data_IF_444097464859
#
_entry.id   IF_444097464859
#
_cell.length_a   1.000
_cell.length_b   1.000
_cell.length_c   1.000
_cell.angle_alpha   90.00
_cell.angle_beta   90.00
_cell.angle_gamma   90.00
#
_symmetry.space_group_name_H-M   'P 1'
#
loop_
_entity.id
_entity.type
_entity.pdbx_description
1 polymer ?
#
# COMPACT_ATOMS: atom_id res chain seq x y z
N UNK A 1 -1.79 -16.88 -9.86
CA UNK A 1 -1.75 -15.45 -9.39
C UNK A 1 -2.73 -15.20 -8.49
N UNK A 2 -2.52 -14.68 -7.65
CA UNK A 2 -3.89 -14.56 -6.56
C UNK A 2 -4.49 -13.14 -6.79
N UNK A 3 -5.78 -13.38 -6.76
CA UNK A 3 -6.61 -12.03 -6.98
C UNK A 3 -6.94 -11.15 -5.53
N UNK A 4 -7.12 -10.13 -5.82
CA UNK A 4 -7.96 -9.40 -4.62
C UNK A 4 -9.34 -9.86 -4.26
N UNK A 5 -10.24 -10.11 -2.85
CA UNK A 5 -11.04 -10.64 -2.75
C UNK A 5 -11.73 -9.56 -3.26
N UNK A 6 -13.46 -10.00 -3.99
CA UNK A 6 -14.61 -8.97 -4.50
C UNK A 6 -15.32 -8.31 -3.43
N UNK A 7 -14.84 -8.53 -2.16
CA UNK A 7 -15.81 -8.33 -0.99
C UNK A 7 -15.09 -6.95 -0.96
N UNK A 8 -13.59 -7.50 -0.45
CA UNK A 8 -12.57 -5.75 -0.43
C UNK A 8 -12.59 -5.40 -1.52
N UNK A 9 -12.92 -5.19 -2.49
CA UNK A 9 -12.67 -4.68 -3.79
C UNK A 9 -14.18 -4.20 -3.63
N UNK A 10 -15.56 -4.58 -3.12
CA UNK A 10 -16.46 -3.75 -3.83
C UNK A 10 -16.66 -2.46 -2.36
N UNK A 11 -15.61 -2.93 -1.42
CA UNK A 11 -15.85 -2.12 -0.21
C UNK A 11 -14.95 -0.50 -0.52
N UNK A 12 -14.03 -1.10 -1.05
CA UNK A 12 -13.07 0.16 -1.13
C UNK A 12 -13.44 0.91 -2.87
N UNK A 13 -13.88 0.31 -3.80
CA UNK A 13 -14.57 1.35 -4.91
C UNK A 13 -15.55 1.84 -4.31
N UNK A 14 -16.48 1.44 -3.36
CA UNK A 14 -17.56 2.45 -3.17
C UNK A 14 -17.52 3.29 -1.70
N UNK A 15 -16.67 3.12 -1.54
CA UNK A 15 -16.75 4.11 0.16
C UNK A 15 -14.98 4.18 0.20
N UNK A 16 -13.86 3.94 -0.47
CA UNK A 16 -12.99 4.64 -0.06
C UNK A 16 -12.04 5.75 -1.44
N UNK A 17 -12.61 4.87 -2.64
CA UNK A 17 -12.27 5.17 -4.25
C UNK A 17 -12.63 6.93 -4.38
N UNK A 18 -14.04 7.09 -3.97
CA UNK A 18 -14.45 8.30 -4.44
C UNK A 18 -13.84 9.46 -3.80
N UNK A 19 -13.28 9.07 -2.20
CA UNK A 19 -13.06 10.54 -1.69
C UNK A 19 -11.48 11.09 -2.77
N UNK A 20 -10.90 10.28 -3.41
CA UNK A 20 -9.56 10.86 -3.91
C UNK A 20 -9.88 11.95 -4.75
N UNK A 21 -11.62 11.64 -5.37
CA UNK A 21 -11.92 12.92 -6.62
C UNK A 21 -11.92 14.30 -5.66
N UNK A 22 -11.84 14.30 -4.76
CA UNK A 22 -11.28 15.94 -4.28
C UNK A 22 -10.15 16.27 -4.20
N UNK A 23 -9.25 15.27 -4.51
CA UNK A 23 -7.95 15.77 -4.74
C UNK A 23 -7.48 15.87 -5.87
N UNK A 24 -6.43 16.92 -6.22
CA UNK A 24 -5.71 17.23 -7.45
C UNK A 24 -5.47 16.11 -7.75
N UNK A 25 -4.50 16.36 -8.98
CA UNK A 25 -3.90 15.64 -10.44
C UNK A 25 -3.25 14.41 -9.61
N UNK A 26 -2.58 14.73 -8.98
CA UNK A 26 -1.20 14.11 -8.57
C UNK A 26 -1.52 13.51 -7.10
N UNK A 27 -2.78 13.29 -6.73
CA UNK A 27 -3.02 12.52 -5.59
C UNK A 27 -4.05 12.28 -5.51
N UNK A 28 -4.73 12.41 -7.05
CA UNK A 28 -6.52 11.87 -7.39
C UNK A 28 -6.72 10.47 -7.83
N UNK A 29 -7.95 10.27 -8.15
CA UNK A 29 -8.47 8.63 -8.73
C UNK A 29 -7.50 7.73 -9.69
N UNK A 30 -6.87 8.68 -10.40
CA UNK A 30 -5.98 8.16 -11.59
C UNK A 30 -4.21 7.33 -10.68
N UNK A 31 -4.25 8.50 -9.88
CA UNK A 31 -2.87 8.19 -9.39
C UNK A 31 -3.01 7.07 -8.33
N UNK A 32 -4.21 7.09 -7.15
CA UNK A 32 -4.44 5.97 -6.86
C UNK A 32 -4.29 4.68 -7.63
N UNK A 33 -5.15 4.58 -8.72
CA UNK A 33 -5.18 3.67 -9.32
C UNK A 33 -4.30 2.82 -9.52
N UNK A 34 -2.86 3.87 -10.00
CA UNK A 34 -1.60 3.00 -10.76
C UNK A 34 -1.22 2.38 -9.39
N UNK A 35 -1.22 3.23 -8.50
CA UNK A 35 -0.42 3.12 -6.66
C UNK A 35 -1.05 1.14 -6.61
N UNK A 36 -2.30 1.35 -6.72
CA UNK A 36 -2.74 -0.20 -6.36
C UNK A 36 -2.20 -1.25 -7.59
N UNK A 37 -2.77 -0.83 -8.79
CA UNK A 37 -1.80 -1.76 -9.59
C UNK A 37 -0.37 -2.08 -9.39
N UNK A 38 0.02 -1.86 -9.10
CA UNK A 38 1.59 -1.53 -9.28
C UNK A 38 1.85 -2.45 -7.71
N UNK A 39 1.22 -2.18 -6.91
CA UNK A 39 1.31 -3.02 -5.45
C UNK A 39 1.00 -4.12 -5.87
N UNK A 40 -0.29 -4.59 -6.46
CA UNK A 40 -0.80 -5.69 -6.59
C UNK A 40 0.40 -6.71 -7.66
N UNK A 41 1.28 -6.01 -8.31
CA UNK A 41 1.84 -6.83 -9.05
C UNK A 41 3.42 -7.18 -8.38
N UNK A 42 3.62 -6.13 -7.30
CA UNK A 42 4.90 -6.53 -6.56
C UNK A 42 4.81 -7.62 -5.08
N UNK A 43 3.44 -7.16 -4.85
CA UNK A 43 3.10 -8.39 -4.01
C UNK A 43 2.42 -9.80 -4.09
N UNK A 44 2.38 -10.31 -5.55
CA UNK A 44 2.56 -11.16 -5.96
C UNK A 44 3.89 -11.81 -6.61
N UNK A 45 4.24 -10.56 -7.10
CA UNK A 45 6.03 -11.36 -7.39
C UNK A 45 6.48 -11.49 -6.06
N UNK A 46 6.77 -11.02 -4.88
CA UNK A 46 7.11 -11.39 -3.26
C UNK A 46 6.40 -12.46 -2.90
N UNK A 47 5.35 -12.82 -3.03
CA UNK A 47 4.10 -13.52 -2.19
C UNK A 47 4.01 -13.06 -0.93
N UNK A 48 3.80 -11.89 -1.30
CA UNK A 48 2.81 -10.98 0.04
C UNK A 48 1.06 -11.09 -0.24
N UNK A 49 0.63 -11.08 1.09
CA UNK A 49 -0.97 -10.65 0.98
C UNK A 49 -1.10 -9.76 -0.01
N UNK A 50 -1.94 -9.99 -0.75
CA UNK A 50 -2.36 -9.16 -1.75
C UNK A 50 -3.71 -8.22 -1.53
N UNK A 51 -4.13 -8.70 -0.48
CA UNK A 51 -5.61 -8.01 0.05
C UNK A 51 -4.86 -7.23 0.92
N UNK A 52 -3.84 -6.96 1.50
CA UNK A 52 -3.00 -6.37 2.14
C UNK A 52 -2.83 -5.16 1.69
N UNK A 53 -1.75 -5.65 0.43
CA UNK A 53 -1.12 -4.46 -0.66
C UNK A 53 -2.40 -3.99 -1.09
N UNK A 54 -3.48 -4.58 -1.75
CA UNK A 54 -4.21 -3.38 -2.05
C UNK A 54 -5.04 -2.33 -1.34
N UNK A 55 -5.10 -2.96 0.02
CA UNK A 55 -5.82 -2.09 1.21
C UNK A 55 -4.76 -0.76 1.46
N UNK A 56 -4.06 -1.19 1.99
CA UNK A 56 -2.77 0.08 1.90
C UNK A 56 -2.71 0.55 0.88
N UNK A 57 -2.38 0.38 -0.43
CA UNK A 57 -2.86 1.16 -1.43
C UNK A 57 -3.74 2.03 -1.65
N UNK A 58 -5.05 1.64 -1.48
CA UNK A 58 -5.86 2.58 -1.74
C UNK A 58 -6.06 3.87 -0.23
N UNK A 59 -5.53 2.98 0.91
CA UNK A 59 -5.55 4.34 1.58
C UNK A 59 -4.46 4.94 2.03
N UNK A 60 -3.51 4.70 0.96
CA UNK A 60 -2.47 5.86 1.67
C UNK A 60 -2.12 7.43 1.33
N UNK A 61 -2.89 7.72 0.22
CA UNK A 61 -3.38 9.39 0.11
C UNK A 61 -4.38 9.91 1.22
N UNK A 62 -5.02 9.33 1.77
CA UNK A 62 -6.48 9.70 2.02
C UNK A 62 -5.87 10.65 3.12
N UNK A 63 -5.01 10.64 4.10
CA UNK A 63 -4.53 12.11 4.60
C UNK A 63 -4.39 12.94 3.73
N UNK A 64 -4.32 13.23 2.49
CA UNK A 64 -3.73 14.35 1.82
C UNK A 64 -5.29 15.48 1.82
N UNK A 65 -5.99 15.12 2.61
CA UNK A 65 -7.56 15.90 3.50
C UNK A 65 -6.86 16.72 4.30
N UNK A 66 -5.64 16.55 4.62
CA UNK A 66 -5.41 17.42 5.80
C UNK A 66 -3.96 17.86 5.33
N UNK A 67 -2.89 18.48 6.78
CA UNK A 67 -1.96 19.22 6.45
C UNK A 67 -1.08 18.15 5.31
N UNK A 68 -0.29 18.75 4.29
CA UNK A 68 0.42 17.69 3.08
C UNK A 68 1.46 17.21 3.93
N UNK A 69 2.17 18.14 4.83
CA UNK A 69 3.79 17.75 5.62
C UNK A 69 3.64 16.21 6.23
N UNK A 70 2.43 16.03 6.88
CA UNK A 70 2.26 14.59 7.53
C UNK A 70 0.84 13.87 6.96
N UNK A 71 0.88 14.09 5.71
CA UNK A 71 -0.12 13.26 5.07
C UNK A 71 -0.12 11.73 5.46
N UNK A 72 1.40 11.12 5.06
CA UNK A 72 1.74 9.80 5.49
C UNK A 72 0.79 9.43 6.76
N UNK A 73 1.14 10.57 7.86
CA UNK A 73 0.76 9.86 9.53
C UNK A 73 -1.00 9.73 9.75
N UNK A 74 -1.28 11.15 8.63
CA UNK A 74 -3.07 10.95 8.69
C UNK A 74 -3.90 9.54 8.02
N UNK A 75 -2.67 9.38 6.59
CA UNK A 75 -3.29 8.26 6.12
C UNK A 75 -3.33 6.77 6.94
N UNK A 76 -1.86 6.92 7.29
CA UNK A 76 -2.37 5.42 8.57
C UNK A 76 -3.09 6.05 9.81
N UNK A 77 -3.48 6.88 10.37
CA UNK A 77 -4.66 6.71 11.66
C UNK A 77 -5.47 6.28 10.86
N UNK A 78 -5.81 6.92 9.71
CA UNK A 78 -7.30 6.60 8.80
C UNK A 78 -7.91 5.46 8.68
N UNK A 79 -6.64 4.56 8.31
CA UNK A 79 -6.50 2.98 8.06
C UNK A 79 -6.60 2.14 9.30
N UNK A 80 -6.08 2.65 9.97
CA UNK A 80 -6.06 2.08 11.39
C UNK A 80 -7.61 2.06 12.41
N UNK A 81 -7.69 3.28 11.97
CA UNK A 81 -9.54 3.54 12.55
C UNK A 81 -10.51 3.05 12.05
N UNK A 82 -10.21 2.60 10.99
CA UNK A 82 -11.56 2.45 10.13
C UNK A 82 -12.08 1.10 10.66
N UNK A 83 -12.79 1.06 11.36
CA UNK A 83 -13.76 -0.66 12.06
C UNK A 83 -13.72 -1.50 11.30
N UNK A 84 -14.39 -1.22 9.70
CA UNK A 84 -14.86 -1.87 8.91
C UNK A 84 -13.80 -2.67 8.69
N UNK A 85 -12.57 -2.24 8.56
CA UNK A 85 -11.85 -3.45 7.81
C UNK A 85 -11.21 -4.45 9.02
N UNK A 86 -11.77 -4.73 10.06
CA UNK A 86 -11.59 -5.80 10.98
C UNK A 86 -12.29 -6.84 10.79
N UNK A 87 -13.24 -6.45 9.62
CA UNK A 87 -14.25 -7.61 8.83
C UNK A 87 -12.99 -8.48 8.22
N UNK A 88 -12.31 -8.04 7.39
CA UNK A 88 -10.97 -9.33 7.10
C UNK A 88 -9.29 -9.37 7.76
N UNK A 89 -9.23 -8.34 8.54
CA UNK A 89 -8.21 -8.25 9.29
C UNK A 89 -7.83 -8.41 11.02
N UNK A 90 -6.92 -8.64 11.23
CA UNK A 90 -7.12 -9.07 12.48
C UNK A 90 -6.18 -7.86 12.99
N UNK A 91 -5.97 -7.53 14.42
CA UNK A 91 -4.62 -6.55 14.54
C UNK A 91 -3.71 -6.31 14.39
N UNK A 92 -3.33 -7.37 14.33
CA UNK A 92 -1.22 -7.75 13.84
C UNK A 92 -1.20 -6.92 12.38
N UNK A 93 -2.09 -7.74 11.75
CA UNK A 93 -2.21 -7.15 9.72
C UNK A 93 -2.71 -5.45 9.69
N UNK A 94 -3.53 -4.94 10.74
CA UNK A 94 -3.91 -3.53 10.89
C UNK A 94 -2.76 -2.89 11.36
N UNK A 95 -2.03 -3.08 11.78
CA UNK A 95 -0.51 -2.79 12.60
C UNK A 95 0.28 -2.44 11.68
N UNK A 96 0.40 -3.62 11.04
CA UNK A 96 1.81 -3.59 9.97
C UNK A 96 1.23 -2.78 8.26
N UNK A 97 -0.22 -2.75 8.15
CA UNK A 97 -0.84 -1.89 7.01
C UNK A 97 -0.68 -0.35 7.68
N UNK A 98 -0.84 -0.06 9.11
CA UNK A 98 -0.86 1.09 9.07
C UNK A 98 0.84 1.63 8.92
N UNK A 99 1.96 0.90 9.15
CA UNK A 99 3.29 1.15 9.42
C UNK A 99 3.75 1.15 8.04
N UNK A 100 2.63 0.61 6.98
CA UNK A 100 3.40 0.61 5.42
C UNK A 100 2.71 1.81 4.72
N UNK A 101 1.73 2.46 5.45
CA UNK A 101 1.19 3.77 5.22
C UNK A 101 1.74 4.90 5.43
N UNK A 102 2.48 4.53 6.93
CA UNK A 102 3.21 5.84 7.44
C UNK A 102 4.50 5.70 6.38
N UNK A 103 5.40 4.59 6.41
CA UNK A 103 6.66 4.44 5.86
C UNK A 103 6.35 4.71 4.03
N UNK A 104 5.86 4.80 3.24
CA UNK A 104 5.49 5.64 1.87
C UNK A 104 6.10 6.06 1.10
N UNK A 105 6.44 7.01 1.88
CA UNK A 105 7.08 8.46 1.40
C UNK A 105 8.57 7.79 0.97
N UNK A 106 9.07 7.72 -0.60
CA UNK A 106 10.08 7.63 -1.26
C UNK A 106 11.06 8.65 -0.13
N UNK A 107 11.13 9.74 0.04
CA UNK A 107 12.11 10.62 0.57
C UNK A 107 11.92 10.78 2.33
N UNK A 108 11.35 9.72 2.98
CA UNK A 108 11.64 9.25 3.96
C UNK A 108 13.22 9.10 4.14
N UNK A 109 13.53 9.76 5.46
CA UNK A 109 14.74 9.12 5.93
C UNK A 109 15.36 8.11 6.71
N UNK A 110 14.30 6.89 6.19
CA UNK A 110 14.52 5.59 6.78
C UNK A 110 14.10 4.43 6.27
N UNK A 111 14.76 3.51 5.96
CA UNK A 111 13.92 2.40 5.31
C UNK A 111 12.83 1.78 5.70
N UNK A 112 11.72 1.46 4.68
CA UNK A 112 10.39 1.04 5.37
C UNK A 112 10.21 0.01 6.52
N UNK A 113 9.63 -0.14 7.03
CA UNK A 113 9.82 -1.23 8.32
C UNK A 113 9.17 -2.69 7.78
N UNK A 114 8.85 -3.07 6.49
CA UNK A 114 8.06 -4.19 6.42
C UNK A 114 8.13 -4.08 4.81
N UNK A 115 8.20 -5.34 4.17
CA UNK A 115 7.81 -5.62 3.07
C UNK A 115 6.56 -5.14 2.67
N UNK A 116 5.68 -5.03 2.98
CA UNK A 116 4.09 -3.85 2.90
C UNK A 116 4.78 -2.27 2.35
N UNK A 117 5.33 -1.91 3.21
CA UNK A 117 5.78 -0.44 3.29
C UNK A 117 7.05 0.23 1.69
N UNK A 118 7.89 -1.28 1.99
CA UNK A 118 8.43 -1.23 0.68
C UNK A 118 7.95 -0.88 -0.63
N UNK A 119 6.84 -1.36 -0.51
CA UNK A 119 5.57 -2.30 -1.82
C UNK A 119 4.95 -1.20 -2.38
N UNK A 120 4.42 -0.31 -1.10
CA UNK A 120 3.66 0.65 -1.45
C UNK A 120 4.42 2.02 -1.45
N UNK A 121 5.41 2.22 -1.46
CA UNK A 121 6.72 3.38 -1.46
C UNK A 121 7.16 2.76 -3.09
N UNK A 122 7.76 1.70 -3.32
CA UNK A 122 7.75 1.68 -4.97
C UNK A 122 6.64 1.56 -5.91
N UNK A 123 5.52 1.55 -5.12
CA UNK A 123 4.85 1.06 -6.62
C UNK A 123 4.22 2.93 -6.38
N UNK A 124 4.64 4.00 -5.40
CA UNK A 124 3.89 5.33 -5.18
C UNK A 124 4.96 6.04 -6.17
N UNK A 125 5.73 5.77 -6.61
CA UNK A 125 7.08 6.24 -7.83
C UNK A 125 6.20 6.80 -8.83
N UNK A 126 5.03 6.21 -9.43
CA UNK A 126 4.02 7.00 -10.75
C UNK A 126 5.13 6.42 -11.94
N UNK A 127 4.63 5.32 -11.78
CA UNK A 127 6.04 4.60 -12.91
C UNK A 127 5.28 3.58 -13.67
N UNK A 128 5.41 2.80 -15.03
CA UNK A 128 3.96 1.92 -15.70
C UNK A 128 4.48 0.55 -15.18
N UNK A 129 3.69 -0.24 -14.57
CA UNK A 129 3.63 -1.36 -13.94
C UNK A 129 5.16 -2.25 -14.46
N UNK A 130 5.09 -2.30 -15.79
CA UNK A 130 6.37 -3.59 -16.39
C UNK A 130 7.82 -2.43 -16.05
N UNK A 131 7.42 -1.31 -15.72
CA UNK A 131 8.93 -0.50 -14.80
C UNK A 131 8.70 -0.56 -13.47
N UNK A 132 7.91 -0.71 -12.89
CA UNK A 132 7.89 -0.61 -11.11
C UNK A 132 8.50 -2.60 -11.45
N UNK A 133 7.93 -3.35 -12.11
CA UNK A 133 8.40 -4.97 -12.07
C UNK A 133 9.71 -4.99 -12.28
N UNK A 134 10.33 -4.50 -13.53
CA UNK A 134 11.58 -4.43 -13.73
C UNK A 134 12.50 -3.98 -12.52
N UNK A 135 12.43 -2.49 -11.91
CA UNK A 135 12.71 -2.67 -10.63
C UNK A 135 13.10 -3.47 -9.62
N UNK A 136 11.53 -3.87 -9.27
CA UNK A 136 12.03 -4.91 -8.32
C UNK A 136 12.82 -6.07 -8.44
N UNK A 137 12.87 -6.48 -9.80
CA UNK A 137 13.65 -7.22 -9.68
C UNK A 137 15.18 -6.90 -9.66
N UNK A 138 15.39 -5.94 -10.15
CA UNK A 138 16.97 -5.26 -10.63
C UNK A 138 17.38 -5.09 -9.08
N UNK A 139 16.31 -4.29 -8.40
CA UNK A 139 17.32 -4.11 -6.65
C UNK A 139 16.80 -5.02 -5.92
N UNK A 140 16.25 -6.20 -6.61
CA UNK A 140 16.24 -7.38 -4.97
C UNK A 140 15.05 -7.76 -4.08
N UNK A 141 13.82 -7.31 -4.38
CA UNK A 141 12.97 -7.10 -3.75
C UNK A 141 12.49 -8.38 -2.85
N UNK A 142 12.81 -9.21 -3.67
CA UNK A 142 12.29 -10.36 -2.82
C UNK A 142 13.15 -10.97 -1.79
N UNK A 143 14.47 -10.04 -1.73
CA UNK A 143 15.39 -10.45 -0.64
C UNK A 143 14.96 -9.47 0.54
N UNK A 144 13.91 -8.50 0.52
CA UNK A 144 14.04 -7.85 1.68
C UNK A 144 14.12 -8.41 3.21
N UNK A 145 14.85 -8.15 3.82
CA UNK A 145 15.35 -8.47 5.33
C UNK A 145 14.22 -9.12 6.30
N UNK A 146 13.08 -8.13 5.96
CA UNK A 146 11.94 -8.87 6.81
C UNK A 146 11.11 -10.26 6.01
N UNK A 147 10.89 -9.87 4.71
CA UNK A 147 10.39 -11.22 4.32
C UNK A 147 11.20 -12.39 4.43
N UNK A 148 12.76 -12.30 3.82
CA UNK A 148 13.61 -13.30 4.85
C UNK A 148 13.43 -13.74 5.71
N UNK A 149 12.90 -13.38 7.04
CA UNK A 149 12.40 -13.19 8.29
C UNK A 149 11.20 -14.58 8.27
N UNK A 150 10.28 -13.98 7.44
CA UNK A 150 9.35 -14.34 7.31
C UNK A 150 9.16 -16.13 6.40
N UNK A 151 9.90 -15.77 5.60
CA UNK A 151 10.62 -17.00 4.72
C UNK A 151 10.32 -18.08 5.83
N UNK A 152 11.74 -17.66 6.61
CA UNK A 152 12.09 -19.07 7.72
C UNK A 152 11.33 -19.04 8.82
N UNK A 153 10.22 -18.39 9.34
CA UNK A 153 9.40 -18.65 9.78
C UNK A 153 8.15 -19.98 8.85
N UNK A 154 8.14 -19.44 8.02
CA UNK A 154 7.12 -20.25 7.09
C UNK A 154 7.33 -21.25 6.67
#
# INVERSE_FOLDING_TARGET
MQQVSLEIMEFIEHHILPRYTAFGKSHGLQHVNRVIKNSIVLANYVGADINMAYVIAAYHDLGMSGPRAIHHLTSGKILSNDVRLKKWFNNDQLKIMKEAVEDHRASSSHTPRTIYGKIVAEADRDLEPDVVFSRAIQFGLENYPELDKEGRKG
#
